data_IF_417937569925
#
_entry.id   IF_417937569925
#
_cell.length_a   1.000
_cell.length_b   1.000
_cell.length_c   1.000
_cell.angle_alpha   90.00
_cell.angle_beta   90.00
_cell.angle_gamma   90.00
#
_symmetry.space_group_name_H-M   'P 1'
#
loop_
_entity.id
_entity.type
_entity.pdbx_description
1 polymer ?
#
# COMPACT_ATOMS: atom_id res chain seq x y z
N UNK A 1 3.92 0.86 -7.98
CA UNK A 1 3.17 1.64 -8.22
C UNK A 1 2.19 1.20 -6.84
N UNK A 2 2.19 2.79 -5.74
CA UNK A 2 1.01 2.51 -5.11
C UNK A 2 -0.34 3.20 -5.47
N UNK A 3 -1.43 2.70 -5.00
CA UNK A 3 -2.52 2.63 -5.62
C UNK A 3 -3.93 2.86 -4.89
N UNK A 4 -4.99 3.68 -5.22
CA UNK A 4 -6.01 3.79 -4.76
C UNK A 4 -7.29 3.43 -5.23
N UNK A 5 -8.22 2.79 -5.05
CA UNK A 5 -9.59 2.11 -5.09
C UNK A 5 -10.42 3.39 -5.15
N UNK A 6 -10.68 4.49 -4.57
CA UNK A 6 -11.55 5.48 -4.18
C UNK A 6 -12.13 5.79 -5.31
N UNK A 7 -11.12 5.79 -6.32
CA UNK A 7 -11.48 6.82 -7.63
C UNK A 7 -11.42 5.53 -8.86
N UNK A 8 -12.36 5.72 -9.45
CA UNK A 8 -12.36 5.03 -10.96
C UNK A 8 -11.23 5.29 -12.31
N UNK A 9 -11.50 7.03 -12.11
CA UNK A 9 -10.39 7.15 -13.20
C UNK A 9 -9.24 6.81 -12.90
N UNK A 10 -8.29 6.96 -11.63
CA UNK A 10 -7.24 6.29 -10.72
C UNK A 10 -6.81 4.70 -11.53
N UNK A 11 -8.02 3.63 -11.29
CA UNK A 11 -7.69 2.38 -11.80
C UNK A 11 -7.00 2.56 -13.29
N UNK A 12 -7.81 3.09 -14.24
CA UNK A 12 -7.83 3.59 -15.73
C UNK A 12 -6.48 3.86 -15.43
N UNK A 13 -5.87 4.79 -14.93
CA UNK A 13 -4.63 5.56 -15.08
C UNK A 13 -3.52 4.54 -15.11
N UNK A 14 -4.04 3.62 -13.22
CA UNK A 14 -2.93 2.51 -13.44
C UNK A 14 -2.83 1.77 -14.30
N UNK A 15 -4.11 1.02 -14.79
CA UNK A 15 -3.39 -0.06 -15.75
C UNK A 15 -3.35 0.68 -17.26
N UNK A 16 -3.39 1.64 -17.75
CA UNK A 16 -2.37 2.76 -18.77
C UNK A 16 -1.26 2.52 -18.71
N UNK A 17 -0.72 3.03 -17.02
CA UNK A 17 0.81 3.23 -16.99
C UNK A 17 1.39 1.95 -16.85
N UNK A 18 0.64 0.34 -16.36
CA UNK A 18 0.72 -1.23 -16.38
C UNK A 18 1.26 -1.13 -17.70
N UNK A 19 0.77 -0.99 -19.17
CA UNK A 19 1.34 -1.13 -20.40
C UNK A 19 1.76 -0.32 -20.92
N UNK A 20 2.11 0.78 -20.20
CA UNK A 20 3.58 1.34 -20.90
C UNK A 20 5.11 0.87 -19.93
N UNK A 21 4.84 0.54 -18.98
CA UNK A 21 5.79 -0.80 -18.12
C UNK A 21 6.10 -2.14 -18.94
N UNK A 22 5.50 -2.39 -20.20
CA UNK A 22 5.70 -3.26 -20.89
C UNK A 22 6.67 -2.89 -21.36
N UNK A 23 6.90 -2.07 -21.95
CA UNK A 23 7.96 -1.61 -22.74
C UNK A 23 9.60 -1.14 -21.99
N UNK A 24 9.79 -0.86 -20.75
CA UNK A 24 10.70 -0.57 -19.95
C UNK A 24 10.65 -1.73 -19.25
N UNK A 25 10.10 -2.99 -19.02
CA UNK A 25 10.79 -4.52 -18.63
C UNK A 25 11.01 -5.31 -19.52
N UNK A 26 10.85 -5.03 -21.09
CA UNK A 26 11.97 -5.69 -22.06
C UNK A 26 12.86 -5.19 -22.02
N UNK A 27 13.25 -3.47 -22.15
CA UNK A 27 14.58 -2.82 -22.24
C UNK A 27 15.21 -3.44 -21.18
N UNK A 28 14.79 -3.25 -20.00
CA UNK A 28 15.62 -3.95 -18.56
C UNK A 28 15.14 -5.08 -17.96
N UNK A 29 15.12 -6.13 -17.98
CA UNK A 29 13.93 -7.66 -17.64
C UNK A 29 14.35 -7.69 -16.20
N UNK A 30 15.82 -7.04 -15.39
CA UNK A 30 15.46 -7.27 -13.90
C UNK A 30 14.76 -6.04 -13.26
N UNK A 31 14.41 -5.25 -14.02
CA UNK A 31 13.18 -4.30 -13.74
C UNK A 31 12.28 -5.02 -12.67
N UNK A 32 11.82 -4.87 -11.36
CA UNK A 32 10.94 -5.51 -10.91
C UNK A 32 9.79 -3.87 -10.59
N UNK A 33 8.62 -4.49 -10.92
CA UNK A 33 7.27 -4.13 -11.06
C UNK A 33 6.61 -4.35 -9.94
N UNK A 34 6.23 -3.47 -9.23
CA UNK A 34 5.25 -3.60 -7.99
C UNK A 34 4.08 -2.93 -7.91
N UNK A 35 2.56 -3.57 -8.32
CA UNK A 35 1.35 -3.09 -7.57
C UNK A 35 1.17 -2.95 -6.51
N UNK A 36 0.77 -2.00 -5.58
CA UNK A 36 0.55 -2.35 -3.94
C UNK A 36 -0.65 -1.18 -3.84
N UNK A 37 -1.31 -1.35 -2.57
CA UNK A 37 -2.10 -0.19 -2.10
C UNK A 37 -3.74 -0.91 -2.08
N UNK A 38 -4.24 0.17 -2.50
CA UNK A 38 -6.02 -0.32 -1.92
C UNK A 38 -6.54 -1.06 -3.36
N UNK A 39 -6.26 -0.80 -4.64
CA UNK A 39 -6.75 -1.04 -5.91
C UNK A 39 -6.20 -2.70 -6.01
N UNK A 40 -4.96 -2.98 -5.37
CA UNK A 40 -4.19 -4.25 -5.62
C UNK A 40 -5.04 -5.42 -5.02
N UNK A 41 -5.88 -4.81 -3.44
CA UNK A 41 -6.49 -5.67 -2.98
C UNK A 41 -7.75 -6.17 -3.85
N UNK A 42 -8.38 -5.70 -4.33
CA UNK A 42 -9.53 -5.94 -5.04
C UNK A 42 -9.11 -7.61 -6.24
N UNK A 43 -9.86 -8.28 -5.52
CA UNK A 43 -9.78 -9.83 -6.87
C UNK A 43 -9.98 -9.73 -7.63
N UNK A 44 -10.55 -8.75 -8.59
CA UNK A 44 -10.67 -9.04 -9.96
C UNK A 44 -9.92 -7.99 -10.62
N UNK A 45 -9.11 -6.70 -9.79
CA UNK A 45 -8.01 -6.54 -10.21
C UNK A 45 -7.01 -6.98 -10.00
N UNK A 46 -6.69 -8.03 -9.23
CA UNK A 46 -5.39 -9.05 -9.04
C UNK A 46 -5.50 -10.39 -10.13
N UNK A 47 -6.56 -10.51 -10.30
CA UNK A 47 -6.86 -11.45 -11.59
C UNK A 47 -6.77 -10.76 -12.94
N UNK A 48 -6.75 -9.72 -12.95
CA UNK A 48 -6.88 -9.33 -14.38
C UNK A 48 -5.18 -8.65 -14.41
N UNK A 49 -4.82 -8.46 -13.22
CA UNK A 49 -2.88 -8.43 -13.45
C UNK A 49 -2.35 -9.45 -13.79
N UNK A 50 -3.14 -10.28 -12.68
CA UNK A 50 -2.62 -11.77 -13.22
C UNK A 50 -2.49 -12.45 -15.02
N UNK A 51 -3.70 -12.12 -15.28
CA UNK A 51 -3.68 -12.82 -16.64
C UNK A 51 -2.97 -11.73 -17.84
N UNK A 52 -3.47 -10.45 -17.88
CA UNK A 52 -2.78 -9.38 -18.82
C UNK A 52 -1.93 -8.53 -18.77
N UNK A 53 -1.32 -8.35 -17.33
CA UNK A 53 0.02 -7.92 -17.08
C UNK A 53 1.25 -8.12 -16.86
N UNK A 54 1.45 -9.33 -17.55
CA UNK A 54 2.19 -10.74 -16.95
C UNK A 54 3.77 -10.10 -16.54
N UNK A 55 4.30 -9.17 -17.03
CA UNK A 55 5.32 -8.04 -16.61
C UNK A 55 5.12 -7.34 -15.21
N UNK A 56 4.27 -7.45 -14.33
CA UNK A 56 3.85 -7.56 -12.93
C UNK A 56 4.48 -8.54 -12.56
N UNK A 57 5.56 -7.97 -11.12
CA UNK A 57 6.61 -8.79 -10.61
C UNK A 57 5.78 -9.41 -9.32
N UNK A 58 5.39 -8.00 -8.69
CA UNK A 58 4.50 -8.30 -7.52
C UNK A 58 3.51 -7.42 -7.12
N UNK A 59 2.55 -7.98 -6.58
CA UNK A 59 0.71 -7.77 -6.40
C UNK A 59 0.90 -7.72 -4.88
N UNK A 60 0.56 -6.69 -3.90
CA UNK A 60 0.46 -6.93 -2.53
C UNK A 60 -0.95 -5.83 -2.08
N UNK A 61 -1.43 -6.43 -1.78
CA UNK A 61 -2.55 -5.42 -0.64
C UNK A 61 -2.41 -4.50 0.67
N UNK A 62 -2.94 -3.57 1.14
CA UNK A 62 -2.72 -2.50 2.13
C UNK A 62 -2.10 -3.36 3.76
N UNK A 63 -2.70 -4.95 3.72
CA UNK A 63 -2.46 -5.87 4.64
C UNK A 63 -1.62 -6.48 5.06
N UNK A 64 -0.79 -6.54 3.66
CA UNK A 64 0.43 -7.14 3.28
C UNK A 64 1.86 -6.19 3.20
N UNK A 65 1.36 -4.78 3.46
CA UNK A 65 2.40 -3.83 3.33
C UNK A 65 3.73 -3.93 4.23
N UNK A 66 3.59 -4.40 4.82
CA UNK A 66 4.31 -4.89 6.81
C UNK A 66 5.53 -5.78 5.93
N UNK A 67 4.94 -6.72 5.06
CA UNK A 67 5.73 -7.97 4.48
C UNK A 67 6.62 -7.48 2.96
N UNK A 68 6.34 -6.29 3.06
CA UNK A 68 7.07 -5.83 1.18
C UNK A 68 8.57 -5.87 1.65
N UNK A 69 9.46 -6.05 2.20
CA UNK A 69 10.31 -6.27 2.53
C UNK A 69 11.20 -7.92 1.82
N UNK A 70 10.21 -8.54 2.45
CA UNK A 70 10.61 -10.02 2.28
C UNK A 70 9.45 -10.67 0.64
N UNK A 71 8.83 -9.87 0.35
CA UNK A 71 7.89 -10.35 -0.75
C UNK A 71 9.07 -9.78 -2.03
N UNK A 72 9.09 -8.57 -1.67
CA UNK A 72 10.31 -7.92 -2.90
C UNK A 72 11.69 -8.87 -3.18
N UNK A 73 11.65 -9.15 -2.17
CA UNK A 73 13.24 -10.22 -1.81
C UNK A 73 12.82 -11.49 -2.66
N UNK A 74 11.69 -12.24 -2.01
CA UNK A 74 11.32 -13.11 -2.78
C UNK A 74 11.05 -13.22 -4.82
N UNK A 75 10.38 -12.10 -4.61
CA UNK A 75 10.40 -11.38 -6.45
C UNK A 75 11.32 -11.39 -7.30
N UNK A 76 12.44 -10.80 -6.07
CA UNK A 76 14.23 -10.66 -6.60
C UNK A 76 15.06 -11.97 -7.11
N UNK A 77 14.79 -12.63 -6.06
CA UNK A 77 15.27 -14.37 -6.14
C UNK A 77 14.95 -15.02 -6.75
N UNK A 78 13.44 -15.68 -6.75
CA UNK A 78 12.71 -16.52 -7.14
C UNK A 78 12.56 -16.38 -8.43
N UNK A 79 12.54 -14.87 -8.88
CA UNK A 79 12.66 -14.58 -10.36
C UNK A 79 11.28 -15.08 -11.04
N UNK A 80 10.26 -15.27 -9.94
CA UNK A 80 8.72 -15.48 -9.85
C UNK A 80 7.81 -14.35 -9.68
N UNK A 81 6.29 -14.61 -9.90
CA UNK A 81 5.31 -13.82 -9.42
C UNK A 81 4.49 -13.52 -8.39
N UNK A 82 4.73 -12.91 -7.34
CA UNK A 82 4.65 -13.16 -6.44
C UNK A 82 3.07 -11.98 -6.09
N UNK A 83 2.11 -12.68 -5.35
CA UNK A 83 0.76 -11.96 -5.47
C UNK A 83 0.44 -12.33 -3.69
N UNK A 84 0.44 -11.53 -2.79
CA UNK A 84 -0.49 -11.11 -1.44
C UNK A 84 -1.12 -10.45 -1.47
N UNK A 85 -2.39 -10.79 -1.49
CA UNK A 85 -3.94 -9.98 -1.47
C UNK A 85 -4.82 -10.58 -0.28
N UNK A 86 -4.17 -11.39 0.69
CA UNK A 86 -4.80 -12.35 1.37
C UNK A 86 -6.06 -12.00 2.20
N UNK A 87 -7.19 -11.88 2.75
CA UNK A 87 -8.09 -11.04 3.61
C UNK A 87 -7.80 -10.86 5.18
N UNK A 88 -6.83 -11.84 5.46
CA UNK A 88 -6.32 -11.96 6.66
C UNK A 88 -5.93 -10.63 7.06
N UNK A 89 -6.53 -9.88 8.07
CA UNK A 89 -6.22 -8.79 8.95
C UNK A 89 -4.50 -8.69 9.41
N UNK A 90 -3.97 -7.84 8.46
CA UNK A 90 -2.43 -7.81 8.38
C UNK A 90 -2.12 -7.19 9.23
N UNK A 91 -0.75 -7.34 10.70
CA UNK A 91 -0.28 -6.47 11.40
C UNK A 91 0.01 -5.35 11.20
N UNK A 92 -0.42 -4.36 12.05
CA UNK A 92 0.07 -2.67 11.81
C UNK A 92 1.14 -3.02 12.27
N UNK A 93 2.08 -2.47 10.86
CA UNK A 93 3.21 -2.60 11.25
C UNK A 93 3.82 -0.87 12.26
N UNK A 94 4.41 -1.12 12.93
CA UNK A 94 4.76 0.15 14.14
C UNK A 94 6.67 -0.17 13.71
N UNK A 95 7.53 0.87 13.62
CA UNK A 95 8.71 1.11 14.05
C UNK A 95 8.93 1.05 12.42
N UNK A 96 8.48 0.99 10.93
CA UNK A 96 9.30 1.89 9.48
C UNK A 96 9.06 2.93 9.77
N UNK A 97 10.57 2.91 8.84
CA UNK A 97 11.20 4.26 8.64
C UNK A 97 10.26 4.55 7.64
N UNK A 98 9.60 6.42 8.30
CA UNK A 98 9.03 6.85 7.12
C UNK A 98 9.52 8.06 7.01
N UNK A 99 9.86 7.68 5.65
CA UNK A 99 10.36 9.26 4.79
C UNK A 99 9.61 10.22 4.79
N UNK A 100 9.87 11.64 5.30
CA UNK A 100 9.20 12.66 5.38
C UNK A 100 10.31 13.97 4.76
N UNK A 101 9.91 14.44 3.64
CA UNK A 101 10.30 15.34 3.21
C UNK A 101 10.82 16.91 3.71
N UNK A 102 10.46 16.90 5.22
CA UNK A 102 10.44 18.07 5.78
C UNK A 102 9.42 18.86 5.71
N UNK A 103 8.98 20.11 6.77
CA UNK A 103 8.13 20.93 6.40
C UNK A 103 7.52 21.69 8.11
N UNK A 104 6.37 22.12 8.01
CA UNK A 104 5.66 22.15 9.22
C UNK A 104 4.85 21.52 9.80
N UNK A 105 4.09 20.52 8.59
CA UNK A 105 3.13 20.04 9.34
C UNK A 105 3.22 18.40 8.67
N UNK A 106 3.09 17.15 9.55
CA UNK A 106 3.19 16.17 9.25
C UNK A 106 1.77 15.20 9.39
N UNK A 107 1.43 14.32 9.05
CA UNK A 107 0.59 13.21 9.18
C UNK A 107 0.81 12.40 10.05
N UNK A 108 -0.47 12.00 10.66
CA UNK A 108 -0.06 10.42 11.90
C UNK A 108 -1.29 9.43 11.84
N UNK A 109 -1.20 8.49 11.14
CA UNK A 109 -1.84 7.23 11.56
C UNK A 109 -1.89 6.80 12.54
N UNK A 110 -3.61 6.63 13.01
CA UNK A 110 -3.54 6.26 14.68
C UNK A 110 -4.62 5.16 13.88
N UNK A 111 -5.15 4.66 13.20
CA UNK A 111 -6.29 3.43 13.16
C UNK A 111 -6.33 3.42 11.30
N UNK A 112 -6.58 2.01 11.21
CA UNK A 112 -6.40 1.37 9.79
C UNK A 112 -8.23 0.60 10.01
N UNK A 113 -8.80 0.72 8.69
CA UNK A 113 -9.70 -0.15 8.11
C UNK A 113 -11.06 0.62 8.64
N UNK A 114 -12.16 0.31 8.75
CA UNK A 114 -13.18 0.61 8.83
C UNK A 114 -14.73 -0.02 8.91
N UNK A 115 -15.21 0.50 9.89
CA UNK A 115 -16.77 -1.04 9.96
C UNK A 115 -17.92 -0.79 10.55
N UNK A 116 -18.32 0.63 9.71
CA UNK A 116 -19.34 1.63 9.05
C UNK A 116 -19.79 0.69 8.12
N UNK A 117 -19.26 -0.08 7.04
CA UNK A 117 -19.98 -0.19 5.72
C UNK A 117 -20.97 0.08 5.01
N UNK A 118 -20.87 1.85 4.83
CA UNK A 118 -21.78 2.72 3.85
C UNK A 118 -21.74 2.18 2.67
N UNK A 119 -22.72 2.08 2.08
CA UNK A 119 -23.26 1.66 1.05
C UNK A 119 -22.83 1.80 -0.41
N UNK A 120 -21.84 2.55 0.08
CA UNK A 120 -20.95 3.57 -1.05
C UNK A 120 -19.03 3.64 -0.68
N UNK A 121 -19.44 2.90 0.30
CA UNK A 121 -17.93 2.68 0.08
C UNK A 121 -16.84 1.51 0.31
N UNK A 122 -15.75 1.30 0.19
CA UNK A 122 -15.04 0.73 -0.72
C UNK A 122 -14.05 -0.17 0.97
N UNK A 123 -13.76 1.04 1.44
CA UNK A 123 -12.56 0.83 2.45
C UNK A 123 -13.12 -0.51 3.44
N UNK A 124 -14.50 -0.69 4.06
CA UNK A 124 -13.99 -2.08 4.47
C UNK A 124 -13.71 -3.15 4.39
N UNK A 125 -13.47 -3.27 2.78
CA UNK A 125 -13.55 -4.64 1.96
C UNK A 125 -11.99 -4.37 1.57
N UNK A 126 -11.57 -3.56 1.20
CA UNK A 126 -9.93 -3.23 0.72
C UNK A 126 -8.86 -3.14 1.81
N UNK A 127 -9.39 -2.49 3.26
CA UNK A 127 -8.72 -2.18 3.99
C UNK A 127 -8.99 -3.12 5.60
N UNK A 128 -10.17 -4.00 5.38
CA UNK A 128 -10.47 -4.65 6.14
C UNK A 128 -11.27 -4.04 7.63
N UNK A 129 -11.51 -4.61 8.82
CA UNK A 129 -11.50 -4.05 9.83
C UNK A 129 -11.14 -3.24 10.76
N UNK A 130 -11.41 -2.54 11.61
CA UNK A 130 -10.92 -1.27 12.18
C UNK A 130 -10.07 -1.98 12.94
N UNK A 131 -8.76 -1.55 12.60
CA UNK A 131 -7.55 -1.88 13.90
C UNK A 131 -7.20 -0.42 14.47
N UNK A 132 -6.72 -0.37 15.73
CA UNK A 132 -6.16 1.33 16.29
C UNK A 132 -4.78 0.91 16.33
N UNK A 133 -3.64 1.65 16.33
CA UNK A 133 -2.53 1.78 16.85
C UNK A 133 -2.37 1.58 18.15
N UNK A 134 -1.64 1.37 18.82
CA UNK A 134 -0.99 1.38 20.19
C UNK A 134 -0.80 2.70 20.64
N UNK A 135 -1.63 3.43 21.77
CA UNK A 135 -1.70 4.64 22.08
C UNK A 135 0.10 5.03 22.36
N UNK A 136 0.45 4.13 22.90
CA UNK A 136 2.03 4.55 23.46
C UNK A 136 2.97 4.76 21.64
N UNK A 137 2.91 4.27 20.73
CA UNK A 137 3.40 4.27 19.82
C UNK A 137 3.37 5.94 18.68
N UNK A 138 1.71 5.79 19.21
CA UNK A 138 1.39 7.02 18.57
C UNK A 138 2.17 8.20 18.99
N UNK A 139 2.24 8.27 20.52
CA UNK A 139 2.73 9.11 21.47
C UNK A 139 4.31 9.39 20.80
N UNK A 140 5.02 8.40 21.25
CA UNK A 140 6.19 8.40 20.39
C UNK A 140 7.02 8.74 19.61
N UNK A 141 5.73 8.61 18.25
CA UNK A 141 6.22 9.31 16.54
C UNK A 141 5.72 10.78 16.87
N UNK A 142 4.64 10.68 17.77
CA UNK A 142 4.74 12.71 18.06
C UNK A 142 5.60 13.29 18.44
N UNK A 143 6.30 13.23 19.52
CA UNK A 143 7.34 13.38 20.01
C UNK A 143 8.43 13.30 19.61
N UNK A 144 8.99 12.44 18.39
CA UNK A 144 10.04 12.44 17.35
C UNK A 144 9.44 13.59 16.37
N UNK A 145 8.51 13.80 16.07
CA UNK A 145 8.15 14.42 14.79
C UNK A 145 8.46 15.86 15.71
N UNK A 146 7.82 16.82 16.96
CA UNK A 146 7.89 17.73 17.26
C UNK A 146 9.18 17.82 17.47
N UNK A 147 9.88 16.61 17.83
CA UNK A 147 11.55 17.07 17.35
C UNK A 147 12.59 17.48 16.91
N UNK A 148 12.09 16.56 15.72
CA UNK A 148 11.97 17.21 14.20
C UNK A 148 12.05 18.60 13.93
N UNK A 149 10.97 19.14 14.25
CA UNK A 149 11.00 20.83 14.40
C UNK A 149 9.23 20.66 13.40
N UNK A 150 8.45 19.60 13.76
CA UNK A 150 7.24 19.48 13.22
C UNK A 150 6.10 20.77 14.05
N UNK A 151 5.17 21.25 13.82
CA UNK A 151 4.40 22.12 14.44
C UNK A 151 3.27 22.20 14.18
N UNK A 152 2.94 20.97 13.03
CA UNK A 152 1.39 20.96 12.92
C UNK A 152 1.44 19.61 12.84
N UNK A 153 0.28 18.72 13.33
CA UNK A 153 0.15 17.00 13.61
C UNK A 153 -1.33 17.09 13.02
N UNK A 154 -1.92 15.93 12.33
CA UNK A 154 -2.74 15.44 11.54
C UNK A 154 -3.20 14.39 12.04
N UNK A 155 -3.83 13.41 13.06
CA UNK A 155 -4.43 12.69 13.54
C UNK A 155 -5.31 12.19 12.24
N UNK A 156 -5.28 11.03 11.73
CA UNK A 156 -6.08 10.34 10.58
C UNK A 156 -6.17 8.90 10.64
N UNK A 157 -7.63 8.71 10.05
CA UNK A 157 -7.57 6.99 9.46
C UNK A 157 -6.59 6.80 8.12
N UNK A 158 -5.83 5.83 8.46
CA UNK A 158 -5.86 4.96 6.40
C UNK A 158 -6.75 3.91 6.58
#
# INVERSE_FOLDING_TARGET
MNTCAIRENAEKTVYGMLGQLTHTKAANPDQIICLCGCMAQQPRVAEKVKTSYRHVDLVLGPQAEWRFPELLYRAYTERGRVFSIDDEPGRIAEDIPVYRAGGVSAWVSIMYGCNNFCSYCIVPYVRGRERSREPEQIVREVRELVSAGYRELTLHRL
#
